data_IF_001972550030
#
_entry.id   IF_001972550030
#
_cell.length_a   1.000
_cell.length_b   1.000
_cell.length_c   1.000
_cell.angle_alpha   90.00
_cell.angle_beta   90.00
_cell.angle_gamma   90.00
#
_symmetry.space_group_name_H-M   'P 1'
#
loop_
_entity.id
_entity.type
_entity.pdbx_description
1 polymer ?
#
# COMPACT_ATOMS: atom_id res chain seq x y z
N UNK A 1 -24.89 5.39 5.30
CA UNK A 1 -23.40 5.76 6.00
C UNK A 1 -23.60 5.78 7.25
N UNK A 2 -22.70 4.80 7.73
CA UNK A 2 -22.12 4.90 8.93
C UNK A 2 -21.45 5.88 9.81
N UNK A 3 -21.70 6.93 11.15
CA UNK A 3 -20.89 7.28 11.09
C UNK A 3 -19.10 7.34 11.41
N UNK A 4 -19.30 6.15 11.47
CA UNK A 4 -18.01 5.28 10.97
C UNK A 4 -16.58 5.28 10.39
N UNK A 5 -17.89 5.06 9.49
CA UNK A 5 -16.75 4.63 7.58
C UNK A 5 -16.72 6.19 7.43
N UNK A 6 -17.76 7.86 7.59
CA UNK A 6 -17.31 8.82 7.81
C UNK A 6 -16.00 9.26 8.35
N UNK A 7 -15.52 8.89 9.41
CA UNK A 7 -14.65 9.81 10.16
C UNK A 7 -13.47 8.73 9.87
N UNK A 8 -13.51 7.27 9.71
CA UNK A 8 -12.26 6.51 8.76
C UNK A 8 -11.88 7.05 7.49
N UNK A 9 -13.11 7.56 6.83
CA UNK A 9 -12.69 8.24 5.35
C UNK A 9 -12.21 9.15 5.48
N UNK A 10 -12.56 10.56 6.44
CA UNK A 10 -11.99 11.75 6.91
C UNK A 10 -10.71 11.57 7.19
N UNK A 11 -10.27 10.67 8.11
CA UNK A 11 -8.90 10.21 8.87
C UNK A 11 -8.02 9.84 7.56
N UNK A 12 -8.65 8.68 6.78
CA UNK A 12 -7.41 8.53 5.41
C UNK A 12 -7.51 9.34 4.66
N UNK A 13 -7.98 10.65 4.28
CA UNK A 13 -7.74 11.45 3.47
C UNK A 13 -7.12 12.73 3.96
N UNK A 14 -7.11 12.97 5.69
CA UNK A 14 -6.11 13.85 6.24
C UNK A 14 -4.81 13.36 6.50
N UNK A 15 -4.66 12.03 6.21
CA UNK A 15 -3.16 11.30 6.27
C UNK A 15 -3.03 11.27 5.22
N UNK A 16 -3.62 10.81 4.26
CA UNK A 16 -2.87 11.26 2.51
C UNK A 16 -2.35 11.97 2.29
N UNK A 17 -3.14 13.43 2.59
CA UNK A 17 -3.10 14.93 2.87
C UNK A 17 -1.69 15.44 3.09
N UNK A 18 -1.32 14.85 4.28
CA UNK A 18 -0.11 14.90 5.28
C UNK A 18 0.81 14.40 4.91
N UNK A 19 0.63 13.32 4.47
CA UNK A 19 2.33 12.68 3.23
C UNK A 19 2.06 13.34 1.87
N UNK A 20 0.92 13.95 1.26
CA UNK A 20 1.43 14.72 0.28
C UNK A 20 2.20 16.59 0.04
N UNK A 21 2.09 16.72 1.44
CA UNK A 21 2.66 17.85 2.33
C UNK A 21 4.36 17.85 2.05
N UNK A 22 4.89 16.58 2.44
CA UNK A 22 5.99 16.25 2.66
C UNK A 22 6.99 15.82 1.55
N UNK A 23 6.44 15.88 0.55
CA UNK A 23 6.77 15.26 -0.88
C UNK A 23 7.57 16.52 -1.59
N UNK A 24 8.98 15.74 -1.87
CA UNK A 24 9.68 16.96 -2.38
C UNK A 24 10.27 16.99 -3.62
N UNK A 25 10.29 17.78 -4.60
CA UNK A 25 9.94 18.01 -5.98
C UNK A 25 11.59 17.17 -6.66
N UNK A 26 12.83 17.47 -6.12
CA UNK A 26 13.57 16.94 -5.91
C UNK A 26 14.22 15.29 -5.90
N UNK A 27 13.43 15.13 -4.76
CA UNK A 27 12.89 13.54 -4.13
C UNK A 27 12.50 12.39 -5.61
N UNK A 28 11.89 13.12 -6.40
CA UNK A 28 10.89 12.73 -7.35
C UNK A 28 12.00 12.38 -8.76
N UNK A 29 12.87 13.43 -9.05
CA UNK A 29 13.78 13.32 -10.10
C UNK A 29 14.88 12.22 -9.76
N UNK A 30 15.35 12.68 -8.74
CA UNK A 30 16.17 11.51 -8.18
C UNK A 30 15.35 9.85 -8.13
N UNK A 31 14.46 9.70 -7.83
CA UNK A 31 13.98 8.42 -8.00
C UNK A 31 13.42 8.16 -9.61
N UNK A 32 13.43 8.93 -10.34
CA UNK A 32 13.25 8.87 -11.97
C UNK A 32 14.58 8.54 -12.47
N UNK A 33 15.79 9.09 -12.14
CA UNK A 33 17.34 8.65 -12.34
C UNK A 33 17.43 7.44 -11.79
N UNK A 34 16.91 6.76 -11.08
CA UNK A 34 17.26 5.43 -11.06
C UNK A 34 15.85 4.28 -10.63
N UNK A 35 15.55 4.25 -12.34
CA UNK A 35 14.50 3.26 -12.43
C UNK A 35 14.58 2.01 -11.76
N UNK A 36 15.69 1.32 -11.70
CA UNK A 36 15.81 0.04 -11.61
C UNK A 36 15.39 -0.24 -10.06
N UNK A 37 15.47 0.41 -8.54
CA UNK A 37 14.87 0.23 -7.63
C UNK A 37 13.59 0.57 -7.32
N UNK A 38 13.33 1.48 -8.64
CA UNK A 38 11.34 1.90 -8.53
C UNK A 38 11.33 0.52 -8.85
N UNK A 39 10.84 0.57 -10.35
CA UNK A 39 10.89 -0.98 -10.82
C UNK A 39 10.76 -2.21 -9.86
N UNK A 40 11.79 -2.76 -9.42
CA UNK A 40 11.92 -3.77 -8.52
C UNK A 40 10.93 -3.66 -7.20
N UNK A 41 10.57 -2.02 -6.70
CA UNK A 41 9.72 -2.17 -5.44
C UNK A 41 8.21 -2.20 -5.86
N UNK A 42 7.92 -1.42 -7.07
CA UNK A 42 6.63 -1.54 -7.91
C UNK A 42 6.15 -3.26 -8.06
N UNK A 43 7.09 -3.75 -8.76
CA UNK A 43 6.84 -5.05 -9.06
C UNK A 43 6.51 -6.04 -8.14
N UNK A 44 7.37 -6.03 -6.76
CA UNK A 44 7.21 -6.77 -5.64
C UNK A 44 5.76 -6.13 -4.76
N UNK A 45 5.66 -5.14 -4.77
CA UNK A 45 4.37 -4.48 -4.25
C UNK A 45 2.96 -4.79 -5.29
N UNK A 46 2.99 -4.63 -6.40
CA UNK A 46 2.20 -5.21 -7.22
C UNK A 46 1.73 -6.66 -7.16
N UNK A 47 3.03 -7.06 -7.84
CA UNK A 47 2.82 -8.85 -8.24
C UNK A 47 2.98 -9.32 -6.90
N UNK A 48 4.37 -9.24 -5.96
CA UNK A 48 4.51 -10.49 -4.61
C UNK A 48 3.34 -10.43 -3.49
N UNK A 49 3.50 -9.49 -3.26
CA UNK A 49 2.78 -8.88 -2.32
C UNK A 49 1.25 -9.73 -2.11
N UNK A 50 0.86 -9.75 -3.25
CA UNK A 50 -1.02 -10.22 -4.04
C UNK A 50 -0.95 -11.86 -3.99
N UNK A 51 0.18 -11.75 -4.60
CA UNK A 51 0.68 -13.65 -4.82
C UNK A 51 0.56 -14.46 -3.40
N UNK A 52 1.61 -13.30 -2.79
CA UNK A 52 1.61 -14.40 -0.86
C UNK A 52 0.07 -14.36 -0.60
N UNK A 53 -0.55 -13.27 -0.38
CA UNK A 53 -1.81 -13.07 -0.10
C UNK A 53 -2.97 -13.83 -0.77
N UNK A 54 -3.03 -14.41 -1.85
CA UNK A 54 -3.86 -15.33 -1.81
C UNK A 54 -3.29 -16.75 -2.19
N UNK A 55 -1.65 -17.27 -1.77
CA UNK A 55 -1.21 -18.29 -1.35
C UNK A 55 -1.61 -18.60 -0.05
N UNK A 56 -1.16 -17.70 0.77
CA UNK A 56 -2.15 -17.45 2.39
C UNK A 56 -3.63 -17.83 2.38
N UNK A 57 -4.74 -17.43 1.46
CA UNK A 57 -6.01 -17.77 1.17
C UNK A 57 -6.52 -18.85 1.12
N UNK A 58 -5.55 -19.42 -0.11
CA UNK A 58 -5.50 -21.02 -0.80
C UNK A 58 -5.20 -21.95 0.37
N UNK A 59 -3.61 -22.07 1.00
CA UNK A 59 -3.21 -22.81 2.19
C UNK A 59 -3.84 -22.60 3.50
N UNK A 60 -4.75 -21.90 3.73
CA UNK A 60 -5.11 -21.53 5.06
C UNK A 60 -7.33 -21.84 4.82
N UNK A 61 -7.58 -22.35 3.05
CA UNK A 61 -8.93 -22.42 2.73
C UNK A 61 -9.43 -21.60 3.25
N UNK A 62 -9.15 -20.05 3.56
CA UNK A 62 -9.58 -19.08 4.18
C UNK A 62 -11.44 -18.94 3.30
N UNK A 63 -12.42 -18.25 3.94
CA UNK A 63 -13.96 -18.38 2.78
C UNK A 63 -13.41 -16.92 2.17
N UNK A 64 -14.34 -17.46 0.86
CA UNK A 64 -13.93 -16.58 0.07
C UNK A 64 -14.08 -14.65 0.44
N UNK A 65 -15.51 -14.68 1.73
CA UNK A 65 -15.32 -12.66 1.67
C UNK A 65 -13.82 -12.55 2.35
N UNK A 66 -13.28 -13.35 3.17
CA UNK A 66 -11.82 -12.66 4.11
C UNK A 66 -11.32 -13.25 3.09
N UNK A 67 -10.85 -13.60 2.44
CA UNK A 67 -9.04 -14.22 1.30
C UNK A 67 -9.60 -12.66 0.56
N UNK A 68 -10.92 -12.52 -0.10
CA UNK A 68 -10.97 -11.34 -1.12
C UNK A 68 -10.45 -9.61 0.33
N UNK A 69 -11.04 -10.00 1.01
CA UNK A 69 -10.58 -8.60 2.30
C UNK A 69 -9.37 -8.76 1.93
N UNK A 70 -8.57 -9.93 2.48
CA UNK A 70 -6.77 -9.66 2.39
C UNK A 70 -6.35 -9.06 0.99
N UNK A 71 -6.55 -10.10 -0.26
CA UNK A 71 -5.90 -9.75 -1.14
C UNK A 71 -6.23 -8.08 -1.51
N UNK A 72 -7.37 -7.93 -1.60
CA UNK A 72 -7.67 -6.06 -1.77
C UNK A 72 -6.66 -5.63 -0.68
N UNK A 73 -6.58 -5.96 0.81
CA UNK A 73 -5.81 -5.00 1.16
C UNK A 73 -4.20 -5.13 0.91
N UNK A 74 -3.74 -6.13 0.42
CA UNK A 74 -2.57 -6.49 -0.59
C UNK A 74 -1.87 -5.64 -1.75
N UNK A 75 -3.24 -5.53 -2.09
CA UNK A 75 -3.51 -4.61 -3.76
C UNK A 75 -3.38 -3.37 -3.28
N UNK A 76 -3.25 -2.77 -1.59
CA UNK A 76 -3.12 -0.99 -1.74
C UNK A 76 -1.42 -1.05 -1.93
N UNK A 77 -1.50 -0.04 -1.77
CA UNK A 77 -0.11 0.97 -2.41
C UNK A 77 0.53 0.82 -0.48
N UNK A 78 1.59 0.51 -1.17
CA UNK A 78 3.10 0.64 0.24
C UNK A 78 2.57 1.81 1.34
N UNK A 79 2.27 1.56 2.52
CA UNK A 79 2.01 2.74 3.77
C UNK A 79 2.97 3.89 3.88
N UNK A 80 2.56 4.89 4.46
CA UNK A 80 3.96 6.00 4.40
C UNK A 80 4.50 5.70 5.57
N UNK A 81 4.34 4.72 6.26
CA UNK A 81 5.48 4.46 7.47
C UNK A 81 6.56 3.48 7.13
N UNK A 82 6.63 3.08 6.00
CA UNK A 82 7.89 2.46 5.50
C UNK A 82 9.41 3.03 5.61
N UNK A 83 9.54 4.43 5.45
CA UNK A 83 10.49 5.72 5.30
C UNK A 83 11.01 5.09 6.63
N UNK A 84 10.03 5.53 8.14
CA UNK A 84 10.57 5.52 9.19
C UNK A 84 11.19 4.25 10.12
N UNK A 85 10.55 3.20 9.12
CA UNK A 85 11.13 1.58 9.33
C UNK A 85 12.31 1.13 8.75
N UNK A 86 12.73 1.82 7.69
CA UNK A 86 13.89 1.61 6.94
C UNK A 86 15.31 2.58 7.59
N UNK A 87 14.94 3.29 8.45
CA UNK A 87 15.77 4.17 9.35
C UNK A 87 16.45 3.10 9.98
#
# INVERSE_FOLDING_TARGET
MSADILALAVLLIASMLAVGTTLDLPAFTALLARPAPLLVALGVNVLAVPAVAVAVGWALHLPTPVAAGIVLASAAAGGSSGPLLAL
#
